data_IF_531519646977
#
_entry.id   IF_531519646977
#
_cell.length_a   1.000
_cell.length_b   1.000
_cell.length_c   1.000
_cell.angle_alpha   90.00
_cell.angle_beta   90.00
_cell.angle_gamma   90.00
#
_symmetry.space_group_name_H-M   'P 1'
#
loop_
_entity.id
_entity.type
_entity.pdbx_description
1 polymer ?
#
# COMPACT_ATOMS: atom_id res chain seq x y z
N UNK A 1 -46.94 -20.01 -15.83
CA UNK A 1 -46.47 -18.83 -15.45
C UNK A 1 -45.42 -18.37 -14.50
N UNK A 2 -44.46 -18.48 -15.25
CA UNK A 2 -42.61 -17.99 -14.32
C UNK A 2 -42.89 -16.93 -14.25
N UNK A 3 -42.72 -16.04 -13.37
CA UNK A 3 -42.20 -14.52 -13.51
C UNK A 3 -41.07 -14.21 -13.53
N UNK A 4 -40.20 -13.56 -14.25
CA UNK A 4 -38.95 -13.40 -14.30
C UNK A 4 -38.70 -12.49 -13.51
N UNK A 5 -36.98 -12.98 -13.31
CA UNK A 5 -36.52 -12.39 -12.04
C UNK A 5 -36.25 -10.52 -12.47
N UNK A 6 -35.74 -9.94 -11.88
CA UNK A 6 -35.80 -8.45 -11.95
C UNK A 6 -34.10 -8.72 -12.19
N UNK A 7 -34.24 -7.83 -13.91
CA UNK A 7 -32.85 -7.64 -14.36
C UNK A 7 -32.14 -6.39 -13.24
N UNK A 8 -31.36 -6.63 -12.44
CA UNK A 8 -30.55 -5.82 -11.96
C UNK A 8 -29.48 -4.75 -12.88
N UNK A 9 -29.95 -4.12 -13.23
CA UNK A 9 -29.32 -3.02 -14.60
C UNK A 9 -27.91 -2.83 -13.92
N UNK A 10 -26.84 -3.49 -14.35
CA UNK A 10 -25.82 -3.02 -13.47
C UNK A 10 -25.13 -2.05 -15.27
N UNK A 11 -26.00 -1.84 -15.94
CA UNK A 11 -25.20 -0.40 -17.10
C UNK A 11 -25.63 0.45 -16.55
N UNK A 12 -25.95 1.22 -15.44
CA UNK A 12 -26.13 2.45 -14.84
C UNK A 12 -24.64 2.74 -13.93
N UNK A 13 -23.50 1.77 -13.64
CA UNK A 13 -22.78 2.10 -12.69
C UNK A 13 -21.35 2.38 -13.75
N UNK A 14 -21.27 2.51 -15.00
CA UNK A 14 -20.43 3.52 -15.73
C UNK A 14 -21.00 4.33 -16.07
N UNK A 15 -21.85 5.20 -16.18
CA UNK A 15 -21.66 6.47 -16.60
C UNK A 15 -21.65 7.49 -15.78
N UNK A 16 -21.10 7.00 -14.51
CA UNK A 16 -21.05 8.22 -13.74
C UNK A 16 -19.27 8.61 -12.54
N UNK A 17 -18.50 7.78 -13.89
CA UNK A 17 -16.88 8.26 -13.30
C UNK A 17 -16.31 9.48 -13.41
N UNK A 18 -17.16 9.99 -14.57
CA UNK A 18 -16.08 11.34 -15.60
C UNK A 18 -16.91 12.52 -14.89
N UNK A 19 -18.15 12.01 -13.63
CA UNK A 19 -18.37 13.47 -12.89
C UNK A 19 -18.48 13.81 -11.41
N UNK A 20 -17.72 12.60 -11.24
CA UNK A 20 -17.16 12.81 -9.77
C UNK A 20 -16.15 13.72 -9.02
N UNK A 21 -16.93 14.73 -8.92
CA UNK A 21 -15.76 16.10 -8.57
C UNK A 21 -15.44 15.45 -7.02
N UNK A 22 -14.02 16.23 -6.76
CA UNK A 22 -13.40 16.36 -5.26
C UNK A 22 -14.11 17.35 -4.21
N UNK A 23 -14.51 18.37 -5.27
CA UNK A 23 -15.51 19.33 -3.90
C UNK A 23 -16.79 18.53 -3.45
N UNK A 24 -17.58 18.14 -4.56
CA UNK A 24 -18.84 17.50 -3.93
C UNK A 24 -18.17 16.09 -3.23
N UNK A 25 -17.70 15.50 -3.01
CA UNK A 25 -16.72 14.29 -2.06
C UNK A 25 -16.48 14.59 -1.20
N UNK A 26 -15.30 15.82 -0.76
CA UNK A 26 -15.15 15.96 0.38
C UNK A 26 -15.82 17.50 1.00
N UNK A 27 -16.73 17.88 -0.04
CA UNK A 27 -17.40 19.46 0.23
C UNK A 27 -16.54 20.51 0.49
N UNK A 28 -15.73 20.19 -0.41
CA UNK A 28 -14.62 22.02 -0.13
C UNK A 28 -15.08 22.49 -1.67
N UNK A 29 -16.41 22.41 -1.97
CA UNK A 29 -16.79 23.54 -2.55
C UNK A 29 -16.73 25.60 -2.03
N UNK A 30 -15.99 26.12 -2.65
CA UNK A 30 -15.37 27.14 -2.65
C UNK A 30 -14.87 27.38 -1.03
N UNK A 31 -13.85 26.49 -0.88
CA UNK A 31 -12.61 26.61 0.31
C UNK A 31 -11.71 27.19 0.14
N UNK A 32 -10.41 27.00 0.39
CA UNK A 32 -9.44 27.23 -0.23
C UNK A 32 -8.55 26.25 -0.97
N UNK A 33 -7.52 26.17 -2.04
CA UNK A 33 -6.40 25.34 -1.69
C UNK A 33 -5.79 24.61 -0.90
N UNK A 34 -5.79 25.53 0.30
CA UNK A 34 -4.99 24.83 1.07
C UNK A 34 -5.83 24.17 2.06
N UNK A 35 -7.36 24.66 2.28
CA UNK A 35 -8.22 23.71 3.07
C UNK A 35 -8.24 22.68 2.59
N UNK A 36 -8.83 22.65 0.91
CA UNK A 36 -8.93 21.57 0.76
C UNK A 36 -7.90 20.28 0.81
N UNK A 37 -6.25 20.78 0.76
CA UNK A 37 -5.51 20.06 0.26
C UNK A 37 -5.47 19.40 1.97
N UNK A 38 -5.76 20.12 3.18
CA UNK A 38 -5.72 20.04 4.32
C UNK A 38 -6.38 18.37 4.62
N UNK A 39 -8.03 19.40 4.62
CA UNK A 39 -9.21 17.86 4.47
C UNK A 39 -9.05 16.61 3.58
N UNK A 40 -8.59 16.82 2.53
CA UNK A 40 -8.18 15.14 2.12
C UNK A 40 -7.04 14.68 2.82
N UNK A 41 -5.62 15.30 2.88
CA UNK A 41 -4.96 14.81 3.36
C UNK A 41 -5.33 13.92 5.01
N UNK A 42 -6.04 14.92 5.27
CA UNK A 42 -7.03 14.50 6.96
C UNK A 42 -7.39 13.22 6.58
N UNK A 43 -8.41 13.60 5.53
CA UNK A 43 -8.97 11.88 5.30
C UNK A 43 -8.22 11.32 5.16
N UNK A 44 -7.09 11.09 4.46
CA UNK A 44 -6.37 9.68 3.97
C UNK A 44 -5.04 9.47 4.57
N UNK A 45 -5.17 10.35 5.70
CA UNK A 45 -3.71 10.19 6.94
C UNK A 45 -4.79 9.61 8.02
N UNK A 46 -5.99 9.04 7.85
CA UNK A 46 -6.21 7.93 8.55
C UNK A 46 -5.94 6.77 9.11
N UNK A 47 -5.13 6.45 10.59
CA UNK A 47 -4.52 4.93 10.14
C UNK A 47 -4.63 3.83 9.57
N UNK A 48 -6.22 3.81 9.86
CA UNK A 48 -6.61 2.24 9.15
C UNK A 48 -6.50 2.89 7.77
N UNK A 49 -7.07 3.76 7.10
CA UNK A 49 -7.54 4.30 5.67
C UNK A 49 -6.06 4.32 5.42
N UNK A 50 -4.94 4.54 5.49
CA UNK A 50 -3.83 5.08 5.45
C UNK A 50 -3.46 3.62 4.88
N UNK A 51 -3.76 2.52 6.13
CA UNK A 51 -2.89 1.28 5.88
C UNK A 51 -3.69 0.39 4.64
N UNK A 52 -4.98 0.41 4.11
CA UNK A 52 -5.87 0.12 3.43
C UNK A 52 -5.46 0.49 1.71
N UNK A 53 -5.39 2.21 1.78
CA UNK A 53 -4.97 2.45 0.53
C UNK A 53 -3.33 1.78 0.49
N UNK A 54 -2.46 2.02 1.26
CA UNK A 54 -1.25 0.94 1.30
C UNK A 54 -0.85 0.12 0.75
N UNK A 55 -1.69 -1.34 1.60
CA UNK A 55 -1.89 -2.50 0.57
C UNK A 55 -2.61 -2.76 -0.44
N UNK A 56 -3.48 -2.10 -0.36
CA UNK A 56 -3.95 -1.91 -2.29
C UNK A 56 -2.89 -1.82 -3.44
N UNK A 57 -2.55 -0.62 -3.17
CA UNK A 57 -1.14 0.19 -3.56
C UNK A 57 -0.40 -0.96 -3.79
N UNK A 58 0.22 -1.81 -2.92
CA UNK A 58 1.05 -2.57 -2.60
C UNK A 58 0.75 -4.12 -3.58
N UNK A 59 -0.78 -4.45 -3.80
CA UNK A 59 -1.11 -5.77 -4.32
C UNK A 59 -0.68 -5.73 -5.86
N UNK A 60 0.13 -6.45 -6.15
CA UNK A 60 0.18 -7.06 -7.55
C UNK A 60 -0.75 -6.70 -8.61
N UNK A 61 -2.15 -6.82 -8.12
CA UNK A 61 -3.48 -6.98 -9.08
C UNK A 61 -3.60 -5.64 -8.76
N UNK A 62 -3.94 -4.60 -7.78
CA UNK A 62 -4.43 -3.45 -7.05
C UNK A 62 -5.70 -3.88 -6.55
N UNK A 63 -5.72 -5.01 -6.20
CA UNK A 63 -7.05 -5.58 -5.41
C UNK A 63 -6.55 -6.70 -4.96
N UNK A 64 -7.31 -6.35 -3.80
CA UNK A 64 -7.54 -7.69 -2.48
C UNK A 64 -8.96 -7.90 -1.63
N UNK A 65 -8.63 -9.06 -1.56
CA UNK A 65 -10.16 -9.50 -0.59
C UNK A 65 -9.92 -8.89 0.72
N UNK A 66 -11.17 -8.82 1.57
CA UNK A 66 -11.49 -8.59 2.99
C UNK A 66 -10.52 -9.66 3.57
N UNK A 67 -10.14 -10.81 3.22
CA UNK A 67 -9.28 -12.14 4.19
C UNK A 67 -7.59 -11.46 4.26
N UNK A 68 -7.42 -10.93 2.46
CA UNK A 68 -6.03 -10.31 2.45
C UNK A 68 -5.70 -9.12 3.91
N UNK A 69 -6.42 -8.12 3.11
CA UNK A 69 -6.55 -6.98 3.94
C UNK A 69 -6.61 -7.17 5.57
N UNK A 70 -7.27 -8.10 5.88
CA UNK A 70 -7.24 -8.47 7.47
C UNK A 70 -5.59 -9.32 8.15
N UNK A 71 -5.68 -9.43 6.74
CA UNK A 71 -3.80 -10.18 6.84
C UNK A 71 -2.71 -9.02 7.42
N UNK A 72 -2.86 -8.04 6.26
CA UNK A 72 -1.99 -7.24 6.31
C UNK A 72 -1.86 -5.65 7.28
N UNK A 73 -2.97 -5.78 7.47
CA UNK A 73 -3.83 -4.16 8.53
C UNK A 73 -3.86 -5.31 9.69
N UNK A 74 -3.27 -4.51 10.65
CA UNK A 74 -2.60 -4.54 12.44
C UNK A 74 -4.15 -4.02 12.79
N UNK A 75 -5.14 -3.97 12.19
CA UNK A 75 -6.72 -4.11 12.63
C UNK A 75 -7.39 -4.99 12.66
N UNK A 76 -8.95 -4.68 13.60
CA UNK A 76 -9.63 -5.74 13.70
C UNK A 76 -10.70 -6.02 12.26
N UNK A 77 -10.80 -6.97 11.78
CA UNK A 77 -11.72 -7.47 10.48
C UNK A 77 -13.15 -6.28 10.28
N UNK A 78 -13.49 -5.73 11.53
CA UNK A 78 -14.65 -4.94 11.29
C UNK A 78 -14.61 -3.34 10.71
N UNK A 79 -12.76 -3.22 12.14
CA UNK A 79 -12.72 -1.61 11.63
C UNK A 79 -12.40 -1.47 10.07
N UNK A 80 -11.42 -3.01 9.90
CA UNK A 80 -11.02 -2.66 8.13
C UNK A 80 -12.38 -2.44 7.14
N UNK A 81 -13.55 -3.38 7.45
CA UNK A 81 -14.65 -3.53 6.94
C UNK A 81 -15.36 -1.77 6.82
N UNK A 82 -15.77 -1.71 7.81
CA UNK A 82 -16.13 0.07 8.21
C UNK A 82 -15.26 0.94 6.86
N UNK A 83 -13.82 0.89 7.41
CA UNK A 83 -13.06 2.41 6.62
C UNK A 83 -12.89 1.63 4.91
N UNK A 84 -13.47 0.40 4.41
CA UNK A 84 -13.33 0.43 2.94
C UNK A 84 -14.82 0.80 2.57
N UNK A 85 -16.24 0.38 3.53
CA UNK A 85 -17.35 1.44 3.22
C UNK A 85 -17.33 2.67 3.15
N UNK A 86 -16.31 3.67 4.13
CA UNK A 86 -16.44 4.95 4.07
C UNK A 86 -15.78 5.40 2.94
N UNK A 87 -14.49 4.39 2.66
CA UNK A 87 -13.41 4.75 1.28
C UNK A 87 -14.55 4.33 -0.02
N UNK A 88 -15.34 3.49 -0.01
CA UNK A 88 -16.51 3.91 -1.16
C UNK A 88 -17.59 4.68 -1.17
N UNK A 89 -18.21 5.22 0.40
CA UNK A 89 -18.76 6.45 0.15
C UNK A 89 -18.30 7.57 -0.49
N UNK A 90 -17.29 7.85 -0.51
CA UNK A 90 -16.31 8.60 -0.97
C UNK A 90 -16.01 8.35 -2.56
N UNK A 91 -16.46 7.54 -2.79
CA UNK A 91 -16.16 6.75 -4.02
C UNK A 91 -14.28 6.51 -4.00
N UNK A 92 -13.83 6.37 -3.46
CA UNK A 92 -12.52 6.29 -3.54
C UNK A 92 -11.79 4.62 -4.03
N UNK A 93 -12.66 4.14 -3.58
CA UNK A 93 -12.72 2.69 -3.91
C UNK A 93 -13.95 2.04 -3.92
N UNK A 94 -13.87 0.73 -4.91
CA UNK A 94 -14.97 0.11 -5.03
C UNK A 94 -15.07 -1.70 -5.11
N UNK A 95 -16.18 -2.40 -5.22
CA UNK A 95 -15.84 -3.76 -4.95
C UNK A 95 -16.23 -4.09 -6.49
N UNK A 96 -15.02 -4.75 -6.68
CA UNK A 96 -15.22 -6.05 -7.74
C UNK A 96 -15.34 -7.07 -7.95
N UNK A 97 -16.61 -7.75 -8.14
CA UNK A 97 -17.33 -8.78 -8.21
C UNK A 97 -16.49 -10.34 -9.01
N UNK A 98 -16.19 -10.90 -8.69
CA UNK A 98 -15.66 -12.20 -9.21
C UNK A 98 -16.56 -13.53 -9.96
N UNK A 99 -16.84 -12.72 -10.74
CA UNK A 99 -17.66 -13.91 -11.50
C UNK A 99 -17.39 -14.96 -12.35
N UNK A 100 -15.41 -15.32 -12.16
CA UNK A 100 -15.27 -16.58 -12.73
C UNK A 100 -14.96 -17.61 -11.64
N UNK A 101 -15.01 -17.17 -10.31
CA UNK A 101 -15.15 -18.56 -9.52
C UNK A 101 -16.10 -19.08 -8.82
N UNK A 102 -16.19 -20.63 -9.39
CA UNK A 102 -17.70 -21.29 -8.76
C UNK A 102 -17.00 -21.97 -7.42
N UNK A 103 -15.65 -21.72 -7.15
CA UNK A 103 -15.13 -22.22 -5.59
C UNK A 103 -15.32 -21.57 -4.72
N UNK A 104 -16.06 -22.03 -3.52
CA UNK A 104 -16.77 -21.59 -2.65
C UNK A 104 -15.63 -21.17 -1.52
N UNK A 105 -14.00 -21.67 -1.42
CA UNK A 105 -13.51 -21.10 -0.34
C UNK A 105 -12.42 -20.40 -1.32
N UNK A 106 -12.69 -19.19 -2.60
CA UNK A 106 -12.01 -18.30 -2.67
C UNK A 106 -12.68 -17.17 -2.93
N UNK A 107 -11.85 -16.10 -2.48
CA UNK A 107 -12.92 -14.76 -2.57
C UNK A 107 -13.73 -14.56 -4.18
N UNK A 108 -14.76 -13.84 -3.56
CA UNK A 108 -15.97 -13.77 -4.65
C UNK A 108 -15.98 -12.33 -5.11
N UNK A 109 -15.48 -11.60 -4.41
CA UNK A 109 -15.22 -9.82 -4.23
C UNK A 109 -13.97 -9.33 -4.14
N UNK A 110 -13.60 -8.29 -4.45
CA UNK A 110 -12.45 -7.79 -4.33
C UNK A 110 -12.49 -6.24 -4.23
N UNK A 111 -11.68 -5.58 -3.07
CA UNK A 111 -11.82 -4.43 -3.22
C UNK A 111 -10.43 -4.01 -4.08
N UNK A 112 -10.78 -2.04 -4.65
CA UNK A 112 -10.15 -1.75 -5.61
C UNK A 112 -10.30 -0.33 -5.97
N UNK A 113 -9.26 0.82 -6.44
CA UNK A 113 -9.47 1.60 -6.64
C UNK A 113 -10.62 1.84 -7.87
N UNK A 114 -11.16 3.23 -7.61
CA UNK A 114 -11.71 3.88 -9.00
C UNK A 114 -11.11 4.72 -9.48
N UNK A 115 -11.55 5.37 -10.40
CA UNK A 115 -10.97 6.22 -11.62
C UNK A 115 -11.07 7.41 -10.59
N UNK A 116 -11.56 7.56 -9.93
CA UNK A 116 -11.99 9.05 -8.97
C UNK A 116 -10.58 8.79 -8.15
N UNK A 117 -10.49 7.56 -7.23
CA UNK A 117 -9.64 7.10 -6.16
C UNK A 117 -8.36 7.42 -6.60
N UNK A 118 -7.59 6.34 -7.58
CA UNK A 118 -6.71 6.69 -8.35
C UNK A 118 -6.00 8.52 -8.68
N UNK A 119 -7.30 9.33 -9.17
CA UNK A 119 -7.02 10.48 -9.57
C UNK A 119 -6.48 11.44 -8.35
N UNK A 120 -7.34 11.07 -7.46
CA UNK A 120 -7.18 11.57 -6.23
C UNK A 120 -5.78 10.80 -5.26
N UNK A 121 -5.31 9.85 -5.37
CA UNK A 121 -4.12 9.17 -4.91
C UNK A 121 -2.93 10.35 -5.97
N UNK A 122 -3.36 10.40 -6.85
CA UNK A 122 -2.20 11.36 -8.22
C UNK A 122 -2.09 12.44 -7.69
N UNK A 123 -2.68 13.29 -7.54
CA UNK A 123 -3.49 14.55 -7.37
C UNK A 123 -1.91 15.21 -5.53
N UNK A 124 -2.27 13.94 -4.76
CA UNK A 124 -2.30 13.96 -3.46
C UNK A 124 -0.45 13.34 -3.10
N UNK A 125 -0.38 12.46 -4.43
CA UNK A 125 1.12 12.35 -4.29
C UNK A 125 1.12 11.12 -3.73
N UNK A 126 0.32 10.54 -3.38
CA UNK A 126 0.30 8.73 -2.80
C UNK A 126 0.72 8.06 -4.04
N UNK A 127 0.85 8.03 -4.73
CA UNK A 127 1.55 7.09 -6.08
C UNK A 127 2.70 7.28 -6.04
N UNK A 128 3.38 8.13 -5.84
CA UNK A 128 5.08 8.14 -5.36
C UNK A 128 5.25 6.90 -4.38
N UNK A 129 4.90 6.56 -3.39
CA UNK A 129 4.78 5.58 -2.87
C UNK A 129 4.55 4.00 -3.34
N UNK A 130 4.75 4.27 -4.32
CA UNK A 130 3.97 2.87 -5.07
C UNK A 130 5.28 2.25 -4.81
N UNK A 131 6.21 2.06 -5.52
CA UNK A 131 7.42 1.13 -5.54
C UNK A 131 7.78 0.59 -4.22
N UNK A 132 7.85 1.14 -3.16
CA UNK A 132 8.31 1.18 -1.93
C UNK A 132 7.04 0.24 -1.35
N UNK A 133 5.91 0.50 -1.28
CA UNK A 133 4.61 -0.70 -1.21
C UNK A 133 4.80 -1.80 -1.82
N UNK A 134 5.12 -2.13 -2.74
CA UNK A 134 5.38 -3.11 -4.23
C UNK A 134 6.47 -4.04 -3.46
N UNK A 135 7.44 -3.57 -3.43
CA UNK A 135 8.78 -4.22 -2.08
C UNK A 135 8.08 -4.56 -0.87
N UNK A 136 7.75 -3.73 0.02
CA UNK A 136 7.02 -4.62 0.95
C UNK A 136 6.29 -5.34 0.79
N UNK A 137 5.23 -5.52 -0.06
CA UNK A 137 4.23 -6.71 -0.12
C UNK A 137 4.71 -7.92 -0.73
N UNK A 138 5.90 -7.83 -1.38
CA UNK A 138 6.15 -9.15 -2.14
C UNK A 138 7.62 -9.36 -1.42
N UNK A 139 7.88 -8.94 -0.05
CA UNK A 139 9.32 -9.49 0.90
C UNK A 139 8.09 -9.41 1.97
N UNK A 140 6.58 -9.91 2.31
CA UNK A 140 6.08 -10.02 3.39
C UNK A 140 5.79 -11.53 3.32
N UNK A 141 6.06 -12.19 4.27
CA UNK A 141 5.74 -13.92 4.20
C UNK A 141 4.51 -14.22 4.76
N UNK A 142 4.14 -15.23 3.49
CA UNK A 142 2.20 -15.19 3.21
C UNK A 142 1.95 -16.55 3.61
N UNK A 143 1.11 -17.26 4.58
CA UNK A 143 1.01 -18.43 4.73
C UNK A 143 0.30 -18.54 3.52
N UNK A 144 -0.45 -20.09 3.14
CA UNK A 144 -0.56 -20.83 2.62
C UNK A 144 -2.17 -20.29 1.83
N UNK A 145 -3.00 -20.04 2.82
CA UNK A 145 -4.69 -19.70 3.00
C UNK A 145 -4.54 -18.12 2.06
N UNK A 146 -3.59 -17.30 2.52
CA UNK A 146 -3.09 -15.67 2.03
C UNK A 146 -2.81 -15.99 0.19
N UNK A 147 -2.06 -16.85 0.11
CA UNK A 147 -1.09 -17.50 -0.98
C UNK A 147 -2.23 -17.77 -1.88
N UNK A 148 -3.39 -18.41 -1.62
CA UNK A 148 -4.46 -19.03 -2.17
C UNK A 148 -5.50 -18.30 -2.91
N UNK A 149 -5.28 -17.10 -1.74
CA UNK A 149 -6.63 -16.01 -2.28
C UNK A 149 -5.96 -14.84 -2.77
N UNK A 150 -4.66 -14.71 -2.67
CA UNK A 150 -3.66 -13.68 -3.60
C UNK A 150 -3.79 -14.37 -5.48
N UNK A 151 -3.60 -15.54 -5.51
CA UNK A 151 -3.73 -16.26 -7.07
C UNK A 151 -5.14 -16.69 -7.47
N UNK A 152 -5.76 -16.18 -6.49
CA UNK A 152 -7.57 -16.77 -7.28
C UNK A 152 -7.34 -15.79 -8.44
N UNK A 153 -8.84 -16.29 -9.34
CA UNK A 153 -8.77 -15.15 -10.39
C UNK A 153 -9.25 -14.12 -9.87
N UNK A 154 -9.07 -12.95 -11.13
CA UNK A 154 -9.31 -11.13 -10.41
C UNK A 154 -9.93 -11.03 -11.57
N UNK A 155 -10.92 -9.93 -11.75
CA UNK A 155 -11.36 -9.05 -12.57
C UNK A 155 -10.03 -8.25 -13.24
N UNK A 156 -10.64 -8.13 -14.24
CA UNK A 156 -9.81 -6.79 -15.28
C UNK A 156 -10.54 -5.77 -14.26
N UNK A 157 -8.94 -4.10 -13.85
CA UNK A 157 -9.37 -3.03 -13.88
C UNK A 157 -10.00 -2.43 -14.72
N UNK A 158 -10.45 -1.25 -14.82
CA UNK A 158 -10.30 -0.37 -15.71
C UNK A 158 -9.22 0.35 -16.27
N UNK A 159 -9.59 0.34 -17.45
CA UNK A 159 -8.35 1.12 -18.52
C UNK A 159 -7.42 2.10 -17.58
N UNK A 160 -8.39 3.17 -17.24
CA UNK A 160 -7.36 4.52 -16.50
C UNK A 160 -6.92 4.21 -15.47
N UNK A 161 -7.90 3.33 -14.56
CA UNK A 161 -7.21 3.07 -13.19
C UNK A 161 -6.01 2.27 -13.74
N UNK A 162 -5.80 1.22 -14.12
CA UNK A 162 -4.85 0.70 -14.59
C UNK A 162 -3.42 1.22 -15.14
N UNK A 163 -3.55 2.13 -16.18
CA UNK A 163 -2.83 2.98 -16.48
C UNK A 163 -1.83 3.91 -15.36
N UNK A 164 -2.92 4.50 -14.69
CA UNK A 164 -2.60 5.09 -13.56
C UNK A 164 -1.51 4.69 -12.24
N UNK A 165 -2.47 3.42 -12.22
CA UNK A 165 -1.20 2.57 -11.57
C UNK A 165 -0.08 1.55 -11.77
N UNK A 166 0.28 2.04 -13.45
CA UNK A 166 1.27 1.85 -13.81
C UNK A 166 2.64 2.21 -13.39
N UNK A 167 3.72 1.72 -12.59
CA UNK A 167 4.68 2.47 -12.66
C UNK A 167 5.64 1.46 -13.25
N UNK A 168 6.44 2.73 -14.30
CA UNK A 168 7.65 2.61 -14.95
C UNK A 168 8.61 1.93 -13.86
N UNK A 169 9.11 0.90 -13.76
CA UNK A 169 10.12 0.42 -13.10
C UNK A 169 11.34 1.11 -13.62
N UNK A 170 11.97 1.89 -13.19
CA UNK A 170 13.47 2.64 -13.75
C UNK A 170 14.03 1.05 -13.63
N UNK A 171 14.46 1.09 -15.35
CA UNK A 171 15.47 -0.72 -15.27
C UNK A 171 16.68 -0.31 -14.60
N UNK A 172 17.06 -0.95 -13.34
CA UNK A 172 18.18 -0.79 -13.07
C UNK A 172 18.88 -1.47 -14.05
N UNK A 173 19.71 -0.34 -14.99
CA UNK A 173 20.69 -0.53 -15.59
C UNK A 173 22.20 -1.14 -15.01
N UNK A 174 21.56 -2.66 -15.10
CA UNK A 174 23.00 -3.56 -14.10
C UNK A 174 24.22 -3.46 -14.65
N UNK A 175 23.90 -2.51 -16.03
CA UNK A 175 24.99 -2.53 -17.35
C UNK A 175 25.62 -0.92 -17.41
N UNK A 176 24.85 -0.05 -16.73
CA UNK A 176 25.88 0.64 -16.02
C UNK A 176 26.90 0.57 -15.32
N UNK A 177 27.66 0.07 -15.95
CA UNK A 177 28.87 0.42 -15.00
C UNK A 177 29.46 2.09 -14.29
N UNK A 178 28.58 2.16 -13.45
CA UNK A 178 29.18 3.30 -12.22
C UNK A 178 29.58 2.28 -11.76
N UNK A 179 31.43 2.66 -12.29
CA UNK A 179 32.34 2.14 -11.00
C UNK A 179 31.85 2.93 -9.88
N UNK A 180 31.83 1.88 -8.59
CA UNK A 180 31.94 2.56 -7.93
C UNK A 180 33.28 3.10 -7.15
N UNK A 181 33.18 4.54 -7.93
CA UNK A 181 34.34 5.47 -7.38
C UNK A 181 33.95 6.28 -5.75
N UNK A 182 34.21 5.08 -5.09
CA UNK A 182 34.74 5.01 -3.70
C UNK A 182 34.02 6.32 -3.24
N UNK A 183 32.63 6.43 -2.92
CA UNK A 183 31.93 7.21 -1.70
C UNK A 183 31.62 6.37 -0.47
N UNK A 184 33.08 5.54 -0.07
CA UNK A 184 33.26 5.23 1.61
C UNK A 184 33.61 6.61 1.75
N UNK A 185 32.85 7.43 1.91
CA UNK A 185 32.94 8.47 2.93
C UNK A 185 32.88 8.30 4.33
N UNK A 186 33.91 8.14 5.23
CA UNK A 186 33.91 7.50 6.30
C UNK A 186 32.90 7.91 7.35
N UNK A 187 32.21 7.18 8.51
CA UNK A 187 31.15 8.04 9.03
C UNK A 187 31.47 9.09 9.94
N UNK A 188 32.74 8.89 10.10
CA UNK A 188 33.58 10.72 11.06
C UNK A 188 33.41 11.55 9.87
N UNK A 189 33.43 11.73 8.49
CA UNK A 189 33.59 12.63 7.58
C UNK A 189 32.23 13.59 7.64
N UNK A 190 31.49 12.54 7.52
CA UNK A 190 29.96 13.08 6.99
C UNK A 190 29.35 13.43 8.35
N UNK A 191 30.27 13.09 9.58
CA UNK A 191 29.33 13.78 10.52
C UNK A 191 30.42 15.47 10.94
N UNK A 192 31.50 15.36 10.57
CA UNK A 192 32.26 16.96 10.55
C UNK A 192 31.65 17.79 9.55
N UNK A 193 30.99 17.58 8.50
CA UNK A 193 30.49 18.14 7.23
C UNK A 193 29.17 18.71 7.80
N UNK A 194 28.54 18.51 8.91
CA UNK A 194 27.16 18.64 9.70
C UNK A 194 27.41 20.05 10.19
N UNK A 195 26.73 20.96 10.55
CA UNK A 195 26.38 22.12 10.62
C UNK A 195 26.30 22.08 12.58
N UNK A 196 26.82 21.13 13.12
CA UNK A 196 26.61 20.79 14.67
C UNK A 196 27.71 19.70 14.88
N UNK A 197 28.54 19.54 14.44
CA UNK A 197 29.74 18.63 14.05
C UNK A 197 30.15 18.93 15.78
N UNK A 198 29.71 20.04 16.69
CA UNK A 198 30.69 20.32 17.86
C UNK A 198 29.94 19.73 18.82
N UNK A 199 28.64 19.39 18.83
CA UNK A 199 27.26 19.04 19.57
C UNK A 199 27.34 17.80 19.56
N UNK A 200 27.88 16.69 18.81
CA UNK A 200 28.20 15.54 18.41
C UNK A 200 28.66 14.46 19.18
N UNK A 201 28.18 13.65 20.21
CA UNK A 201 29.05 12.79 21.21
C UNK A 201 30.47 11.78 20.11
N UNK A 202 31.48 11.52 21.11
CA UNK A 202 32.23 10.74 20.44
C UNK A 202 31.92 9.32 20.87
N UNK A 203 31.77 8.81 19.26
CA UNK A 203 31.07 7.32 19.73
C UNK A 203 33.12 6.49 19.91
N UNK A 204 33.03 5.95 20.76
CA UNK A 204 34.44 4.97 21.57
C UNK A 204 34.12 3.74 20.28
N UNK A 205 35.23 3.66 19.66
CA UNK A 205 34.98 2.54 19.26
C UNK A 205 34.03 1.19 19.96
N UNK A 206 33.73 0.60 19.41
CA UNK A 206 33.62 -0.87 20.22
C UNK A 206 34.15 -1.52 19.85
N UNK A 207 35.44 -2.03 20.30
CA UNK A 207 36.55 -2.84 20.22
C UNK A 207 35.84 -3.99 19.47
N UNK A 208 36.19 -4.78 18.62
CA UNK A 208 35.90 -6.18 17.68
C UNK A 208 37.42 -7.23 18.36
N UNK A 209 36.83 -7.23 19.32
CA UNK A 209 37.88 -8.25 19.82
C UNK A 209 37.17 -9.35 19.60
N UNK A 210 37.80 -9.79 18.33
CA UNK A 210 37.82 -11.61 17.69
C UNK A 210 38.03 -12.72 19.03
N UNK A 211 37.35 -12.61 19.49
CA UNK A 211 37.82 -12.82 21.13
C UNK A 211 36.79 -14.74 21.21
N UNK A 212 37.52 -15.91 20.36
CA UNK A 212 36.83 -17.64 21.35
C UNK A 212 35.32 -17.69 21.57
N UNK A 213 34.91 -18.51 21.17
CA UNK A 213 33.66 -18.94 20.44
C UNK A 213 33.24 -19.94 21.87
N UNK A 214 34.13 -19.98 23.09
CA UNK A 214 33.39 -21.07 24.16
C UNK A 214 32.84 -20.94 25.52
N UNK A 215 32.44 -19.25 25.77
CA UNK A 215 32.12 -18.47 27.02
C UNK A 215 30.76 -18.41 27.09
N UNK A 216 29.64 -18.30 25.59
CA UNK A 216 28.17 -18.46 25.52
C UNK A 216 27.27 -19.62 25.74
N UNK A 217 28.18 -20.79 25.49
CA UNK A 217 27.23 -21.88 25.76
C UNK A 217 27.35 -22.23 27.46
N UNK A 218 28.25 -21.89 28.28
CA UNK A 218 28.29 -22.58 29.75
C UNK A 218 27.47 -21.43 30.51
N UNK A 219 26.13 -20.32 30.12
CA UNK A 219 25.49 -19.46 31.04
C UNK A 219 23.61 -20.12 30.77
N UNK A 220 23.59 -20.94 29.20
CA UNK A 220 22.32 -21.81 29.60
C UNK A 220 21.86 -22.93 30.02
N UNK A 221 23.00 -23.01 30.79
CA UNK A 221 22.67 -24.71 31.92
C UNK A 221 22.40 -24.35 33.09
N UNK A 222 23.06 -23.00 33.73
CA UNK A 222 22.46 -22.55 35.55
C UNK A 222 20.92 -21.51 35.41
N UNK A 223 19.68 -22.61 34.60
CA UNK A 223 18.54 -21.91 34.62
C UNK A 223 17.46 -22.84 33.85
N UNK A 224 17.81 -24.19 34.24
CA UNK A 224 17.32 -25.25 34.33
C UNK A 224 17.18 -25.77 36.00
#
# INVERSE_FOLDING_TARGET
MSEPAPETDYLEMDRTASEVHVDEVFDTAGVTIYEKQRRIDHYLSQETRHQIVQALLGHPKHLASLTELDYYIPKSRSAIRDQLYDLKEHAVLTLYPNEDTTDRDLPKEFWGFTSFGVSLLDEYNYLEGLPVMRVAHDHTHRPAQITRHQNAPRPTLPVEVKQTLTYDEPEEDLTSGHTNQETTANISELRNATLYADAAPEITQLDADNGSTDDEERRLEELL
#
